data_IF_429157400275
#
_entry.id   IF_429157400275
#
_cell.length_a   1.000
_cell.length_b   1.000
_cell.length_c   1.000
_cell.angle_alpha   90.00
_cell.angle_beta   90.00
_cell.angle_gamma   90.00
#
_symmetry.space_group_name_H-M   'P 1'
#
loop_
_entity.id
_entity.type
_entity.pdbx_description
1 polymer ?
#
# COMPACT_ATOMS: atom_id res chain seq x y z
N UNK A 1 -18.70 5.49 -21.02
CA UNK A 1 -17.10 5.97 -21.09
C UNK A 1 -16.56 6.89 -19.51
N UNK A 2 -17.68 7.87 -18.77
CA UNK A 2 -17.53 9.09 -18.26
C UNK A 2 -17.63 8.34 -16.67
N UNK A 3 -18.76 7.06 -16.87
CA UNK A 3 -18.90 6.85 -15.21
C UNK A 3 -17.90 6.34 -14.93
N UNK A 4 -17.28 5.19 -15.79
CA UNK A 4 -16.23 4.67 -15.30
C UNK A 4 -14.94 5.13 -14.59
N UNK A 5 -14.43 6.21 -15.42
CA UNK A 5 -13.71 6.85 -14.99
C UNK A 5 -13.75 7.92 -13.71
N UNK A 6 -14.75 8.38 -13.38
CA UNK A 6 -15.49 8.80 -12.26
C UNK A 6 -15.43 8.24 -11.06
N UNK A 7 -15.98 6.10 -10.94
CA UNK A 7 -15.10 5.67 -10.01
C UNK A 7 -14.31 5.45 -9.95
N UNK A 8 -13.55 5.46 -10.82
CA UNK A 8 -12.35 4.97 -10.48
C UNK A 8 -11.55 6.25 -9.64
N UNK A 9 -11.96 7.59 -10.11
CA UNK A 9 -10.84 8.76 -9.70
C UNK A 9 -11.25 9.03 -8.28
N UNK A 10 -12.64 8.65 -7.83
CA UNK A 10 -12.84 8.57 -6.82
C UNK A 10 -12.62 7.90 -5.52
N UNK A 11 -12.70 6.57 -6.02
CA UNK A 11 -11.73 5.59 -5.85
C UNK A 11 -10.02 5.73 -5.24
N UNK A 12 -9.53 5.97 -6.16
CA UNK A 12 -8.29 6.48 -6.32
C UNK A 12 -7.99 7.38 -5.24
N UNK A 13 -9.11 8.75 -5.42
CA UNK A 13 -9.44 9.89 -4.48
C UNK A 13 -9.01 9.34 -2.80
N UNK A 14 -10.22 8.47 -2.58
CA UNK A 14 -10.72 7.73 -1.31
C UNK A 14 -8.99 7.45 -0.73
N UNK A 15 -8.54 6.26 -1.93
CA UNK A 15 -7.22 5.80 -1.22
C UNK A 15 -5.95 7.02 -1.00
N UNK A 16 -6.16 7.63 -1.85
CA UNK A 16 -5.02 9.23 -1.58
C UNK A 16 -5.53 9.85 -0.20
N UNK A 17 -6.55 10.37 -0.21
CA UNK A 17 -7.23 10.87 1.09
C UNK A 17 -7.53 10.23 2.59
N UNK A 18 -7.28 8.86 2.41
CA UNK A 18 -7.09 7.78 3.51
C UNK A 18 -5.46 7.96 4.11
N UNK A 19 -4.78 9.06 3.47
CA UNK A 19 -3.17 8.98 3.85
C UNK A 19 -2.48 8.24 4.02
N UNK A 20 -2.34 8.10 2.52
CA UNK A 20 -0.93 7.35 1.83
C UNK A 20 -0.78 5.86 2.10
N UNK A 21 -1.75 5.39 2.91
CA UNK A 21 -1.37 4.17 3.45
C UNK A 21 -1.95 2.75 2.14
N UNK A 22 -3.24 2.96 1.61
CA UNK A 22 -3.39 1.73 1.32
C UNK A 22 -2.59 2.18 -0.78
N UNK A 23 -2.16 2.90 -0.71
CA UNK A 23 -1.49 2.95 -2.27
C UNK A 23 -0.23 2.66 -1.82
N UNK A 24 0.85 3.24 -0.55
CA UNK A 24 2.13 2.67 -0.32
C UNK A 24 1.99 0.58 -0.26
N UNK A 25 1.29 0.34 0.20
CA UNK A 25 0.54 -0.98 0.43
C UNK A 25 0.99 -2.09 -1.31
N UNK A 26 0.13 -1.16 -2.17
CA UNK A 26 -0.34 -1.66 -3.32
C UNK A 26 0.86 -1.91 -4.14
N UNK A 27 1.65 -0.59 -3.87
CA UNK A 27 3.02 -0.65 -4.59
C UNK A 27 4.03 -1.24 -4.22
N UNK A 28 4.41 -1.91 -2.79
CA UNK A 28 4.88 -2.23 -2.11
C UNK A 28 4.65 -4.11 -2.69
N UNK A 29 3.36 -4.43 -3.13
CA UNK A 29 3.00 -5.33 -3.35
C UNK A 29 3.41 -5.96 -4.76
N UNK A 30 3.37 -4.94 -5.33
CA UNK A 30 3.47 -4.93 -6.88
C UNK A 30 5.01 -5.50 -6.96
N UNK A 31 5.89 -4.46 -5.86
CA UNK A 31 7.24 -4.58 -5.80
C UNK A 31 7.97 -6.16 -5.31
N UNK A 32 7.14 -6.22 -5.04
CA UNK A 32 7.70 -8.00 -3.91
C UNK A 32 6.93 -8.79 -4.95
N UNK A 33 5.92 -8.80 -5.66
CA UNK A 33 5.20 -9.76 -6.54
C UNK A 33 6.24 -9.28 -7.34
N UNK A 34 6.89 -8.53 -8.72
CA UNK A 34 7.71 -8.38 -9.26
C UNK A 34 9.17 -9.24 -8.95
N UNK A 35 9.40 -8.88 -8.16
CA UNK A 35 10.40 -9.57 -7.03
C UNK A 35 10.73 -11.01 -7.07
N UNK A 36 9.77 -11.58 -6.79
CA UNK A 36 9.66 -12.80 -6.42
C UNK A 36 9.45 -13.71 -8.21
N UNK A 37 8.41 -12.86 -9.60
CA UNK A 37 8.26 -13.72 -10.06
C UNK A 37 9.84 -13.23 -11.29
N UNK A 38 9.96 -12.03 -11.31
CA UNK A 38 11.14 -12.06 -12.04
C UNK A 38 12.72 -12.05 -11.70
N UNK A 39 12.97 -12.04 -10.50
CA UNK A 39 14.00 -12.33 -10.07
C UNK A 39 14.01 -13.54 -9.01
N UNK A 40 13.42 -14.80 -8.85
CA UNK A 40 13.07 -16.13 -8.47
C UNK A 40 13.31 -15.86 -7.12
N UNK A 41 12.58 -15.01 -6.65
CA UNK A 41 13.00 -14.50 -5.21
C UNK A 41 12.34 -16.07 -4.76
N UNK A 42 12.17 -16.73 -3.82
CA UNK A 42 11.58 -17.62 -3.25
C UNK A 42 9.91 -17.18 -2.13
N UNK A 43 9.25 -18.28 -2.71
CA UNK A 43 7.60 -17.61 -2.70
C UNK A 43 7.67 -17.08 -0.80
N UNK A 44 8.32 -18.05 -0.34
CA UNK A 44 7.88 -18.11 1.34
C UNK A 44 8.87 -16.32 1.95
N UNK A 45 10.26 -16.65 1.23
CA UNK A 45 10.60 -14.95 1.97
C UNK A 45 9.51 -13.66 1.09
N UNK A 46 9.54 -13.62 -0.22
CA UNK A 46 8.58 -12.79 -0.50
C UNK A 46 7.29 -12.63 0.46
N UNK A 47 6.48 -13.65 0.75
CA UNK A 47 5.28 -13.28 1.09
C UNK A 47 5.84 -12.63 3.27
N UNK A 48 6.64 -13.10 3.36
CA UNK A 48 7.49 -12.72 5.23
C UNK A 48 7.60 -10.89 4.83
N UNK A 49 8.37 -10.68 3.65
CA UNK A 49 8.48 -9.48 3.29
C UNK A 49 7.10 -8.58 2.62
N UNK A 50 6.28 -9.09 2.33
CA UNK A 50 5.09 -8.52 2.20
C UNK A 50 4.48 -7.78 3.30
N UNK A 51 4.60 -9.21 4.43
CA UNK A 51 3.72 -8.82 5.73
C UNK A 51 4.53 -8.35 6.39
N UNK A 52 5.81 -7.47 6.13
CA UNK A 52 6.51 -7.22 7.36
C UNK A 52 6.31 -5.64 6.64
N UNK A 53 6.54 -5.38 5.46
CA UNK A 53 6.64 -4.67 4.84
C UNK A 53 4.91 -3.74 5.22
N UNK A 54 4.02 -4.38 5.08
CA UNK A 54 2.73 -4.17 5.46
C UNK A 54 2.45 -3.64 6.67
N UNK A 55 3.39 -4.48 7.59
CA UNK A 55 3.25 -4.16 9.07
C UNK A 55 4.15 -2.55 9.18
N UNK A 56 5.18 -2.51 8.77
CA UNK A 56 5.73 -1.12 8.70
C UNK A 56 5.11 0.49 8.05
N UNK A 57 4.33 -0.15 7.22
CA UNK A 57 3.56 1.00 6.89
C UNK A 57 2.21 1.09 7.36
N UNK A 58 1.45 0.18 7.97
CA UNK A 58 0.36 0.57 9.25
C UNK A 58 1.06 1.38 10.40
N UNK A 59 2.12 0.71 10.71
CA UNK A 59 2.34 1.14 12.00
C UNK A 59 3.06 2.80 11.26
N UNK A 60 3.92 3.32 10.46
CA UNK A 60 4.56 4.71 10.27
C UNK A 60 3.22 5.43 10.49
N UNK A 61 2.06 4.78 9.92
CA UNK A 61 0.28 5.70 9.73
C UNK A 61 -0.23 5.89 11.10
N UNK A 62 -0.43 4.55 11.60
CA UNK A 62 -0.30 4.93 13.25
C UNK A 62 0.03 5.80 13.87
N UNK A 63 1.07 6.10 13.57
CA UNK A 63 2.49 6.83 14.61
C UNK A 63 2.28 8.15 13.90
N UNK A 64 1.63 8.36 12.18
CA UNK A 64 1.66 9.86 11.86
C UNK A 64 0.33 10.15 12.22
N UNK A 65 -0.81 9.38 12.71
CA UNK A 65 -1.95 10.09 12.71
C UNK A 65 -2.31 10.34 14.49
N UNK A 66 -1.33 8.96 14.82
CA UNK A 66 -1.24 9.74 16.45
C UNK A 66 -0.36 10.99 16.76
N UNK A 67 0.62 11.46 15.70
CA UNK A 67 0.99 12.75 15.87
C UNK A 67 -0.43 13.96 15.60
N UNK A 68 -0.60 13.69 14.38
CA UNK A 68 -1.31 14.68 13.61
C UNK A 68 -3.19 14.99 14.45
N UNK A 69 -3.42 14.12 15.30
CA UNK A 69 -4.74 14.34 16.58
C UNK A 69 -4.09 14.86 17.52
N UNK A 70 -3.13 15.49 17.89
CA UNK A 70 -2.30 16.18 19.03
C UNK A 70 -2.25 17.36 18.81
N UNK A 71 -3.00 18.34 17.54
CA UNK A 71 -3.47 19.37 17.11
C UNK A 71 -4.77 20.46 17.24
#
# INVERSE_FOLDING_TARGET
>A
MKILSLILKELVGMFVDDGSLALLALVLIALIGAAVKLLGLPPLAGGVLILLGCLAILWQSARRAAREGER
#
